data_IF_890430348644
#
_entry.id   IF_890430348644
#
_cell.length_a   1.000
_cell.length_b   1.000
_cell.length_c   1.000
_cell.angle_alpha   90.00
_cell.angle_beta   90.00
_cell.angle_gamma   90.00
#
_symmetry.space_group_name_H-M   'P 1'
#
loop_
_entity.id
_entity.type
_entity.pdbx_description
1 polymer ?
#
# COMPACT_ATOMS: atom_id res chain seq x y z
N UNK A 1 6.28 -6.13 1.97
CA UNK A 1 7.88 -5.92 2.05
C UNK A 1 8.91 -6.94 2.41
N UNK A 2 8.17 -8.40 3.60
CA UNK A 2 9.05 -9.13 3.39
C UNK A 2 9.08 -10.48 2.92
N UNK A 3 8.44 -10.65 1.85
CA UNK A 3 8.33 -11.93 0.82
C UNK A 3 9.58 -11.33 -0.25
N UNK A 4 9.56 -9.87 -0.06
CA UNK A 4 10.57 -9.44 -1.99
C UNK A 4 11.09 -9.55 -0.98
N UNK A 5 11.78 -8.67 0.04
CA UNK A 5 13.21 -8.56 1.10
C UNK A 5 13.90 -9.86 1.02
N UNK A 6 12.98 -10.77 1.53
CA UNK A 6 13.76 -12.37 1.86
C UNK A 6 14.32 -12.84 0.19
N UNK A 7 13.68 -12.47 -0.68
CA UNK A 7 14.06 -12.90 -2.34
C UNK A 7 15.48 -11.83 -2.56
N UNK A 8 15.30 -10.77 -2.56
CA UNK A 8 16.24 -9.66 -2.62
C UNK A 8 17.36 -10.33 -2.06
N UNK A 9 17.23 -10.86 -1.01
CA UNK A 9 18.25 -10.84 0.39
C UNK A 9 19.79 -12.20 -0.38
N UNK A 10 18.66 -12.94 -1.52
CA UNK A 10 19.34 -14.40 -1.70
C UNK A 10 19.97 -13.44 -3.09
N UNK A 11 19.36 -12.80 -3.95
CA UNK A 11 20.11 -12.39 -4.94
C UNK A 11 21.63 -10.98 -4.95
N UNK A 12 21.14 -10.31 -4.19
CA UNK A 12 22.41 -9.54 -3.62
C UNK A 12 23.56 -10.31 -2.83
N UNK A 13 23.04 -11.27 -2.56
CA UNK A 13 24.57 -12.07 -1.55
C UNK A 13 25.11 -12.59 -2.97
N UNK A 14 24.72 -13.03 -3.85
CA UNK A 14 25.84 -13.19 -5.09
C UNK A 14 25.87 -12.05 -5.89
N UNK A 15 25.39 -11.33 -6.34
CA UNK A 15 24.97 -10.03 -7.23
C UNK A 15 24.90 -8.71 -6.34
N UNK A 16 26.02 -8.11 -5.55
CA UNK A 16 25.77 -6.82 -4.50
C UNK A 16 25.07 -5.79 -5.73
N UNK A 17 25.83 -5.58 -7.05
CA UNK A 17 25.40 -4.82 -7.97
C UNK A 17 24.16 -4.32 -8.39
N UNK A 18 22.87 -5.37 -8.13
CA UNK A 18 21.66 -5.79 -8.59
C UNK A 18 20.91 -4.64 -7.50
N UNK A 19 21.48 -4.28 -6.39
CA UNK A 19 20.90 -3.82 -5.15
C UNK A 19 19.63 -2.71 -5.40
N UNK A 20 20.11 -2.00 -6.08
CA UNK A 20 19.35 -0.69 -6.62
C UNK A 20 18.07 -1.22 -7.57
N UNK A 21 17.83 -2.43 -8.45
CA UNK A 21 16.71 -2.81 -9.44
C UNK A 21 16.08 -3.38 -7.72
N UNK A 22 16.66 -4.75 -6.93
CA UNK A 22 16.08 -5.23 -5.82
C UNK A 22 15.53 -4.15 -5.26
N UNK A 23 15.71 -2.96 -4.69
CA UNK A 23 15.04 -2.30 -3.94
C UNK A 23 14.01 -1.77 -4.37
N UNK A 24 14.00 -1.14 -5.72
CA UNK A 24 12.87 -0.86 -6.49
C UNK A 24 12.03 -2.28 -6.30
N UNK A 25 11.83 -3.01 -6.50
CA UNK A 25 10.53 -3.92 -6.66
C UNK A 25 10.80 -4.45 -5.06
N UNK A 26 11.63 -4.28 -3.86
CA UNK A 26 10.53 -4.68 -2.49
C UNK A 26 9.49 -3.62 -2.03
N UNK A 27 10.43 -2.42 -2.27
CA UNK A 27 9.17 -1.29 -1.95
C UNK A 27 8.19 -1.27 -2.64
N UNK A 28 7.85 -1.10 -3.84
CA UNK A 28 6.77 -1.46 -4.69
C UNK A 28 4.96 -2.15 -3.53
N UNK A 29 5.47 -2.81 -3.05
CA UNK A 29 4.55 -3.27 -1.79
C UNK A 29 4.32 -2.51 -0.98
N UNK A 30 5.02 -1.55 -0.70
CA UNK A 30 5.16 -0.63 0.59
C UNK A 30 4.10 0.53 0.52
N UNK A 31 3.69 0.64 -0.95
CA UNK A 31 2.53 2.29 -1.75
C UNK A 31 1.29 1.94 -0.90
N UNK A 32 0.28 0.49 -0.28
CA UNK A 32 -0.32 0.02 0.45
C UNK A 32 -0.77 0.74 1.58
N UNK A 33 0.39 0.85 2.42
CA UNK A 33 0.64 1.70 3.60
C UNK A 33 0.25 2.63 3.59
N UNK A 34 1.03 3.49 2.39
CA UNK A 34 0.72 5.41 2.34
C UNK A 34 -0.66 5.59 2.20
N UNK A 35 -1.38 4.35 1.34
CA UNK A 35 -2.95 4.46 1.04
C UNK A 35 -3.93 4.89 2.38
N UNK A 36 -3.52 3.55 3.73
CA UNK A 36 -3.89 3.47 4.82
C UNK A 36 -3.78 4.68 5.55
N UNK A 37 -2.35 4.86 5.12
CA UNK A 37 -1.94 6.57 6.25
C UNK A 37 -2.41 7.26 6.11
N UNK A 38 -3.18 8.35 4.32
CA UNK A 38 -3.63 9.11 3.97
C UNK A 38 -5.16 8.84 4.62
N UNK A 39 -6.33 8.09 4.44
CA UNK A 39 -7.11 7.69 4.99
C UNK A 39 -7.13 7.69 6.58
N UNK A 40 -6.14 6.93 7.51
CA UNK A 40 -6.29 7.32 8.65
C UNK A 40 -5.83 8.93 8.89
N UNK A 41 -5.59 9.43 8.16
CA UNK A 41 -5.15 11.04 8.24
C UNK A 41 -6.54 11.77 8.02
N UNK A 42 -6.85 11.54 7.21
CA UNK A 42 -8.29 12.13 6.67
C UNK A 42 -8.95 12.06 7.94
N UNK A 43 -9.16 11.07 8.44
CA UNK A 43 -10.65 10.29 9.31
C UNK A 43 -10.17 11.26 10.73
N UNK A 44 -8.57 11.34 11.14
CA UNK A 44 -8.66 12.01 12.57
C UNK A 44 -8.56 13.62 12.45
N UNK A 45 -8.56 13.87 10.91
CA UNK A 45 -8.00 15.77 10.81
C UNK A 45 -10.49 15.88 11.06
N UNK A 46 -11.08 14.72 10.18
CA UNK A 46 -12.59 15.22 10.70
C UNK A 46 -13.13 14.59 11.54
N UNK A 47 -12.62 13.75 12.21
CA UNK A 47 -13.12 13.39 13.57
C UNK A 47 -12.16 14.35 14.80
N UNK A 48 -11.72 15.28 14.33
CA UNK A 48 -11.05 16.50 15.47
C UNK A 48 -10.11 15.77 16.12
N UNK A 49 -9.58 14.60 16.02
CA UNK A 49 -8.44 13.82 16.42
C UNK A 49 -7.03 14.63 17.00
N UNK A 50 -7.05 15.55 15.57
CA UNK A 50 -5.19 15.80 15.84
C UNK A 50 -5.65 17.57 16.17
N UNK A 51 -6.39 17.70 16.97
CA UNK A 51 -6.41 19.76 17.37
C UNK A 51 -7.38 19.30 18.81
N UNK A 52 -7.29 20.86 19.17
CA UNK A 52 -7.71 20.95 20.42
C UNK A 52 -9.34 21.48 20.08
N UNK A 53 -10.57 20.72 19.81
CA UNK A 53 -11.83 21.00 19.80
C UNK A 53 -12.61 20.76 18.60
N UNK A 54 -12.40 19.39 18.35
CA UNK A 54 -13.27 18.96 17.12
C UNK A 54 -14.81 18.38 17.57
N UNK A 55 -15.29 18.42 16.45
CA UNK A 55 -17.25 18.29 16.59
C UNK A 55 -17.32 16.99 17.31
N UNK A 56 -18.38 16.70 18.31
CA UNK A 56 -18.59 15.14 18.64
C UNK A 56 -19.35 14.14 17.84
N UNK A 57 -18.01 13.42 17.54
CA UNK A 57 -18.30 12.19 16.64
C UNK A 57 -19.07 10.98 17.72
N UNK A 58 -20.71 11.05 16.91
CA UNK A 58 -21.78 10.27 17.69
C UNK A 58 -20.87 8.66 16.93
N UNK A 59 -21.64 7.75 17.91
CA UNK A 59 -20.92 6.19 18.00
C UNK A 59 -20.94 5.84 16.15
N UNK A 60 -22.34 6.55 15.43
CA UNK A 60 -22.72 6.45 14.26
C UNK A 60 -22.03 6.90 13.33
N UNK A 61 -21.70 8.09 13.65
CA UNK A 61 -21.15 8.63 13.11
C UNK A 61 -19.00 7.72 12.74
N UNK A 62 -18.79 7.75 13.87
CA UNK A 62 -17.68 7.07 14.10
C UNK A 62 -17.17 5.54 13.24
N UNK A 63 -18.48 5.38 13.54
CA UNK A 63 -18.92 3.55 12.73
C UNK A 63 -19.22 3.76 11.53
N UNK A 64 -19.62 4.90 10.58
CA UNK A 64 -19.46 5.16 9.21
C UNK A 64 -18.41 5.88 8.95
N UNK A 65 -17.48 5.88 9.80
CA UNK A 65 -16.14 6.35 9.08
C UNK A 65 -15.57 5.14 8.94
N UNK A 66 -15.68 4.04 10.03
CA UNK A 66 -14.60 2.86 10.39
C UNK A 66 -14.89 1.93 9.05
N UNK A 67 -16.58 1.85 8.39
CA UNK A 67 -16.98 0.82 7.16
C UNK A 67 -16.33 1.74 6.26
N UNK A 68 -16.14 3.37 5.88
CA UNK A 68 -15.91 3.81 4.69
C UNK A 68 -14.04 3.52 4.75
N UNK A 69 -13.55 3.42 5.92
CA UNK A 69 -11.77 2.91 5.94
C UNK A 69 -11.65 1.53 5.11
N UNK A 70 -12.93 0.38 5.73
CA UNK A 70 -12.50 -0.56 5.21
C UNK A 70 -11.82 -1.17 3.80
N UNK A 71 -12.93 -0.30 2.30
CA UNK A 71 -12.51 -1.06 1.47
C UNK A 71 -10.70 -0.73 1.20
N UNK A 72 -9.65 0.59 1.56
CA UNK A 72 -8.54 0.47 1.22
C UNK A 72 -7.89 -0.31 2.55
N UNK A 73 -8.77 -0.26 3.57
CA UNK A 73 -7.55 -1.61 4.42
C UNK A 73 -7.65 -2.55 4.68
N UNK A 74 -8.88 -3.00 3.77
CA UNK A 74 -8.70 -4.63 3.69
C UNK A 74 -8.05 -4.33 2.11
N UNK A 75 -8.45 -4.10 1.18
CA UNK A 75 -8.06 -4.47 -0.26
C UNK A 75 -6.52 -4.18 0.07
N UNK A 76 -6.37 -3.15 0.51
CA UNK A 76 -4.61 -2.88 0.30
C UNK A 76 -4.12 -3.92 0.99
N UNK A 77 -4.69 -4.24 2.42
CA UNK A 77 -3.53 -5.30 3.09
C UNK A 77 -3.38 -6.69 1.80
N UNK A 78 -4.72 -7.00 1.40
CA UNK A 78 -4.36 -7.97 0.63
C UNK A 78 -3.60 -8.16 -0.58
N UNK A 79 -3.60 -6.51 -1.46
CA UNK A 79 -3.13 -6.33 -2.87
C UNK A 79 -1.46 -6.12 -2.38
N UNK A 80 -1.22 -5.57 -1.14
CA UNK A 80 0.25 -5.72 -0.72
C UNK A 80 0.95 -7.26 -0.38
N UNK A 81 -0.17 -8.14 -0.25
CA UNK A 81 0.60 -9.32 -0.03
C UNK A 81 0.64 -9.81 -1.72
N UNK A 82 -0.25 -9.59 -2.48
CA UNK A 82 0.07 -10.41 -3.99
C UNK A 82 1.02 -9.73 -4.40
N UNK A 83 1.33 -8.21 -4.24
CA UNK A 83 2.34 -7.32 -5.00
C UNK A 83 3.45 -8.15 -4.81
N UNK A 84 3.37 -8.43 -3.04
CA UNK A 84 5.09 -9.03 -2.75
C UNK A 84 5.24 -9.68 -3.38
N UNK A 85 4.51 -10.85 -3.40
CA UNK A 85 4.79 -11.90 -4.12
C UNK A 85 5.20 -11.95 -5.92
N UNK A 86 4.31 -11.33 -6.30
CA UNK A 86 5.22 -10.21 -7.77
C UNK A 86 6.48 -10.05 -7.75
N UNK A 87 6.80 -8.78 -6.86
CA UNK A 87 8.03 -8.32 -7.03
C UNK A 87 9.06 -9.61 -6.48
N UNK A 88 9.01 -10.50 -5.39
CA UNK A 88 9.21 -11.28 -5.45
C UNK A 88 9.95 -12.38 -6.50
N UNK A 89 9.11 -12.63 -7.12
CA UNK A 89 9.08 -13.40 -8.56
C UNK A 89 10.28 -12.18 -10.00
N UNK A 90 9.36 -10.81 -9.33
CA UNK A 90 10.61 -10.16 -10.46
C UNK A 90 11.57 -9.93 -9.82
N UNK A 91 12.03 -10.13 -8.78
CA UNK A 91 13.17 -10.04 -8.18
C UNK A 91 14.51 -11.30 -8.55
N UNK A 92 13.71 -12.63 -8.94
CA UNK A 92 14.16 -13.64 -9.13
C UNK A 92 14.34 -13.46 -10.99
N UNK A 93 14.00 -12.79 -11.52
CA UNK A 93 14.05 -12.51 -12.97
C UNK A 93 15.18 -11.81 -12.83
N UNK A 94 15.46 -10.72 -12.58
CA UNK A 94 16.32 -9.63 -12.01
C UNK A 94 17.78 -10.52 -11.89
N UNK A 95 18.07 -11.61 -10.80
CA UNK A 95 18.45 -12.19 -10.35
C UNK A 95 19.19 -12.91 -11.73
N UNK A 96 18.10 -13.76 -12.79
CA UNK A 96 18.90 -14.49 -13.60
C UNK A 96 19.62 -13.24 -15.34
N UNK A 97 18.74 -12.19 -15.23
CA UNK A 97 18.29 -11.70 -16.54
C UNK A 97 18.12 -9.57 -15.86
N UNK A 98 19.05 -9.23 -15.39
CA UNK A 98 19.25 -7.93 -15.28
C UNK A 98 18.57 -6.84 -15.41
N UNK A 99 18.88 -7.17 -17.50
CA UNK A 99 18.33 -6.20 -17.90
C UNK A 99 17.27 -6.26 -18.39
N UNK A 100 16.04 -7.50 -17.69
CA UNK A 100 14.62 -7.21 -18.12
C UNK A 100 13.58 -6.67 -17.04
N UNK A 101 15.17 -6.13 -15.83
CA UNK A 101 14.44 -5.63 -14.53
C UNK A 101 13.40 -4.28 -15.09
N UNK A 102 13.22 -3.79 -15.92
CA UNK A 102 11.97 -2.62 -16.22
C UNK A 102 10.64 -3.80 -16.35
N UNK A 103 10.71 -5.13 -17.31
CA UNK A 103 9.65 -5.54 -17.36
C UNK A 103 8.76 -6.63 -15.68
N UNK A 104 9.39 -6.65 -14.87
CA UNK A 104 9.81 -7.19 -13.35
C UNK A 104 8.89 -5.72 -12.96
N UNK A 105 9.55 -4.89 -12.83
CA UNK A 105 8.60 -3.43 -12.49
C UNK A 105 7.00 -3.52 -12.83
N UNK A 106 7.05 -3.29 -14.48
CA UNK A 106 5.75 -3.19 -14.75
C UNK A 106 4.33 -4.08 -13.98
N UNK A 107 4.98 -5.47 -14.18
CA UNK A 107 4.29 -6.84 -13.53
C UNK A 107 3.94 -6.46 -12.00
N UNK A 108 4.77 -5.72 -11.21
CA UNK A 108 4.70 -5.62 -10.48
C UNK A 108 3.51 -4.15 -9.71
N UNK A 109 3.86 -3.43 -10.38
CA UNK A 109 2.95 -2.19 -10.73
C UNK A 109 1.33 -2.40 -11.19
N UNK A 110 1.32 -3.40 -11.68
CA UNK A 110 -0.36 -3.89 -12.27
C UNK A 110 -0.90 -4.35 -11.18
N UNK A 111 -0.35 -4.57 -10.01
CA UNK A 111 -1.41 -5.02 -8.71
C UNK A 111 -1.61 -4.27 -7.97
N UNK A 112 -0.82 -3.32 -8.13
CA UNK A 112 -1.73 -1.66 -7.36
C UNK A 112 -2.33 -0.98 -8.21
N UNK A 113 -2.98 -1.30 -9.39
CA UNK A 113 -4.26 -1.02 -9.76
C UNK A 113 -5.60 -1.19 -8.79
N UNK A 114 -5.93 -2.49 -8.08
CA UNK A 114 -6.54 -3.01 -7.04
C UNK A 114 -6.52 -1.92 -5.95
N UNK A 115 -5.38 -1.16 -5.06
CA UNK A 115 -5.38 -0.55 -4.13
C UNK A 115 -5.82 0.67 -4.71
N UNK A 116 -5.30 1.27 -5.75
CA UNK A 116 -5.74 3.00 -6.28
C UNK A 116 -7.04 2.58 -6.17
N UNK A 117 -7.77 2.00 -6.68
CA UNK A 117 -9.42 1.74 -6.62
C UNK A 117 -9.80 1.69 -5.03
N UNK A 118 -9.43 0.57 -4.45
CA UNK A 118 -9.81 0.88 -2.81
C UNK A 118 -9.41 2.19 -2.46
N UNK A 119 -8.26 2.98 -2.51
CA UNK A 119 -8.11 3.88 -1.94
C UNK A 119 -9.09 5.26 -2.19
N UNK A 120 -9.84 5.05 -3.51
CA UNK A 120 -10.76 6.35 -4.30
C UNK A 120 -11.83 6.12 -3.34
N UNK A 121 -12.12 4.83 -3.53
CA UNK A 121 -13.37 4.60 -2.90
C UNK A 121 -13.32 4.77 -1.52
N UNK A 122 -12.32 4.60 -0.86
CA UNK A 122 -12.43 4.90 0.42
C UNK A 122 -12.56 6.35 0.81
N UNK A 123 -12.07 7.69 -0.12
CA UNK A 123 -11.38 8.69 0.08
C UNK A 123 -12.91 9.49 -0.32
N UNK A 124 -13.75 8.55 -1.15
CA UNK A 124 -14.96 9.50 -1.71
C UNK A 124 -16.25 8.82 -0.13
N UNK A 125 -15.87 8.10 0.51
CA UNK A 125 -16.94 7.18 1.43
C UNK A 125 -16.64 7.94 2.38
N UNK A 126 -15.37 8.50 3.11
CA UNK A 126 -14.90 9.32 4.10
C UNK A 126 -15.52 10.88 4.24
N UNK A 127 -15.39 10.99 2.67
CA UNK A 127 -15.56 12.85 2.95
C UNK A 127 -17.67 12.75 2.79
N UNK A 128 -17.52 11.47 2.47
CA UNK A 128 -19.24 11.82 2.30
C UNK A 128 -19.76 11.57 4.08
N UNK A 129 -19.19 11.20 4.92
CA UNK A 129 -19.64 10.91 6.23
C UNK A 129 -19.42 12.63 6.70
N UNK A 130 -20.90 12.88 6.58
CA UNK A 130 -21.32 13.85 8.05
C UNK A 130 -21.10 14.09 9.08
N UNK A 131 -20.00 14.53 9.86
CA UNK A 131 -19.45 15.13 10.77
C UNK A 131 -19.95 16.24 11.85
N UNK A 132 -20.41 16.04 13.02
CA UNK A 132 -20.99 17.84 13.54
C UNK A 132 -22.51 17.67 12.91
#
# INVERSE_FOLDING_TARGET
MSIAGQAGGGVISEEPEKFGMVLVLQLLPGTQGIYGLLIAFIIAVKAGLLGAGGPFVTLEQGLSLLYAAIPVGFTGFISAIYQGKVAASGIGLVGKRGEEAGKAIILTVMVETYAVLALLISFLLVNGVQVG
#
